data_IF_154434546633
#
_entry.id   IF_154434546633
#
_cell.length_a   1.000
_cell.length_b   1.000
_cell.length_c   1.000
_cell.angle_alpha   90.00
_cell.angle_beta   90.00
_cell.angle_gamma   90.00
#
_symmetry.space_group_name_H-M   'P 1'
#
loop_
_entity.id
_entity.type
_entity.pdbx_description
1 polymer ?
2 non-polymer ?
3 non-polymer ?
4 water ?
#
# COMPACT_ATOMS: atom_id res chain seq x y z
N UNK A 1 -3.48 -22.29 -8.80
CA UNK A 1 -2.49 -22.63 -7.75
C UNK A 1 -2.59 -21.62 -6.62
N UNK A 2 -1.62 -21.59 -5.69
CA UNK A 2 -1.68 -20.59 -4.63
C UNK A 2 -1.61 -19.20 -5.28
N UNK A 3 -1.69 -18.19 -4.45
CA UNK A 3 -1.41 -16.79 -4.87
C UNK A 3 0.07 -16.61 -4.57
N UNK A 4 0.78 -15.87 -5.43
CA UNK A 4 2.19 -15.60 -5.20
C UNK A 4 2.34 -14.26 -4.50
N UNK A 5 3.23 -14.23 -3.54
CA UNK A 5 3.49 -13.04 -2.70
C UNK A 5 4.98 -12.80 -2.53
N UNK A 6 5.35 -11.55 -2.35
CA UNK A 6 6.75 -11.14 -2.03
C UNK A 6 6.73 -10.28 -0.80
N UNK A 7 7.68 -10.47 0.09
CA UNK A 7 7.94 -9.54 1.19
C UNK A 7 8.69 -8.31 0.71
N UNK A 8 8.27 -7.16 1.19
CA UNK A 8 8.88 -5.91 0.76
C UNK A 8 8.63 -4.76 1.72
N UNK A 9 9.43 -3.72 1.61
CA UNK A 9 9.13 -2.42 2.22
C UNK A 9 8.88 -1.37 1.14
N UNK A 10 8.19 -0.30 1.51
CA UNK A 10 8.01 0.83 0.60
C UNK A 10 8.61 2.08 1.23
N UNK A 11 9.17 2.97 0.41
CA UNK A 11 9.51 4.35 0.85
C UNK A 11 9.00 5.34 -0.18
N UNK A 12 8.47 6.47 0.29
CA UNK A 12 7.95 7.52 -0.61
C UNK A 12 9.16 8.18 -1.33
N UNK A 13 8.87 9.01 -2.30
CA UNK A 13 9.94 9.55 -3.18
C UNK A 13 10.75 10.56 -2.41
N UNK A 14 10.26 10.99 -1.26
CA UNK A 14 11.07 11.88 -0.40
C UNK A 14 11.92 11.02 0.49
N UNK A 15 11.86 9.68 0.38
CA UNK A 15 12.59 8.64 1.11
C UNK A 15 12.13 8.55 2.56
N UNK A 16 10.86 8.78 2.82
CA UNK A 16 10.24 8.44 4.13
C UNK A 16 9.77 6.98 4.15
N UNK A 17 10.04 6.32 5.25
CA UNK A 17 9.67 4.95 5.59
C UNK A 17 8.27 4.96 6.21
N UNK A 18 7.62 3.79 6.12
CA UNK A 18 6.26 3.59 6.70
C UNK A 18 6.31 2.74 7.96
N UNK A 19 5.64 3.25 8.98
CA UNK A 19 5.57 2.57 10.32
C UNK A 19 4.11 2.51 10.77
N UNK A 20 3.81 1.65 11.75
CA UNK A 20 2.45 1.56 12.37
C UNK A 20 2.17 2.81 13.21
N UNK A 21 0.92 3.29 13.17
CA UNK A 21 0.42 4.46 13.93
C UNK A 21 -0.84 3.96 14.64
N UNK A 22 -0.65 3.18 15.69
CA UNK A 22 -1.78 2.46 16.31
C UNK A 22 -2.15 1.29 15.42
N UNK A 23 -3.27 0.59 15.71
CA UNK A 23 -3.52 -0.71 15.08
C UNK A 23 -3.96 -0.70 13.61
N UNK A 24 -4.55 0.39 13.18
CA UNK A 24 -5.24 0.46 11.87
C UNK A 24 -4.79 1.70 11.06
N UNK A 25 -3.62 2.15 11.36
CA UNK A 25 -3.11 3.31 10.56
C UNK A 25 -1.62 3.15 10.35
N UNK A 26 -1.14 3.71 9.24
CA UNK A 26 0.31 3.79 8.96
C UNK A 26 0.65 5.27 8.92
N UNK A 27 1.89 5.58 9.26
CA UNK A 27 2.46 6.93 9.10
C UNK A 27 3.83 6.85 8.44
N UNK A 28 4.23 7.98 7.84
CA UNK A 28 5.49 8.08 7.11
C UNK A 28 6.44 9.05 7.81
N UNK A 29 7.62 8.58 7.99
CA UNK A 29 8.66 9.43 8.62
C UNK A 29 10.02 9.03 8.10
N UNK A 30 10.90 10.03 8.22
CA UNK A 30 12.32 9.85 7.92
C UNK A 30 12.96 8.94 8.96
N UNK A 31 13.59 7.87 8.54
CA UNK A 31 14.11 6.78 9.39
C UNK A 31 15.44 6.35 8.83
N UNK A 32 16.41 6.07 9.72
CA UNK A 32 17.70 5.51 9.34
C UNK A 32 18.28 4.87 10.60
N UNK A 33 19.08 3.85 10.38
CA UNK A 33 19.83 3.18 11.47
C UNK A 33 18.96 2.21 12.25
N UNK A 34 19.16 2.16 13.58
CA UNK A 34 18.45 1.18 14.45
C UNK A 34 16.95 1.30 14.20
N UNK A 35 16.42 2.53 14.15
CA UNK A 35 14.95 2.76 14.11
C UNK A 35 14.35 2.11 12.84
N UNK A 36 15.16 1.56 11.92
CA UNK A 36 14.62 1.06 10.62
C UNK A 36 13.90 -0.26 10.84
N UNK A 37 14.19 -0.98 11.91
CA UNK A 37 13.43 -2.19 12.31
C UNK A 37 11.95 -1.83 12.51
N UNK A 38 11.59 -0.57 12.78
CA UNK A 38 10.19 -0.16 13.04
C UNK A 38 9.39 -0.20 11.72
N UNK A 39 10.05 -0.23 10.59
CA UNK A 39 9.28 -0.07 9.35
C UNK A 39 8.39 -1.28 9.09
N UNK A 40 7.28 -1.04 8.43
CA UNK A 40 6.30 -2.08 8.11
C UNK A 40 6.84 -2.91 6.96
N UNK A 41 6.81 -4.21 7.13
CA UNK A 41 7.05 -5.17 6.06
C UNK A 41 5.72 -5.64 5.50
N UNK A 42 5.58 -5.46 4.21
CA UNK A 42 4.39 -5.88 3.45
C UNK A 42 4.60 -7.26 2.87
N UNK A 43 3.50 -7.98 2.74
CA UNK A 43 3.38 -9.11 1.83
C UNK A 43 2.58 -8.63 0.65
N UNK A 44 3.23 -8.44 -0.50
CA UNK A 44 2.57 -7.94 -1.72
C UNK A 44 2.13 -9.15 -2.49
N UNK A 45 0.83 -9.37 -2.62
CA UNK A 45 0.25 -10.50 -3.39
C UNK A 45 -0.06 -10.03 -4.82
N UNK A 46 0.14 -10.91 -5.81
CA UNK A 46 -0.13 -10.61 -7.21
C UNK A 46 -1.47 -11.24 -7.54
N UNK A 47 -2.48 -10.42 -7.68
CA UNK A 47 -3.89 -10.86 -7.61
C UNK A 47 -4.55 -10.78 -8.97
N UNK A 48 -5.76 -11.31 -9.01
CA UNK A 48 -6.62 -11.23 -10.21
C UNK A 48 -7.02 -9.79 -10.49
N UNK A 49 -6.99 -9.39 -11.76
CA UNK A 49 -7.50 -8.09 -12.18
C UNK A 49 -6.95 -7.68 -13.55
N UNK A 50 -7.47 -6.60 -14.11
CA UNK A 50 -7.01 -6.00 -15.39
C UNK A 50 -5.52 -5.63 -15.29
N UNK A 51 -4.70 -6.03 -16.27
CA UNK A 51 -3.23 -5.97 -16.20
C UNK A 51 -2.64 -5.46 -17.53
N UNK A 52 -1.54 -4.72 -17.48
CA UNK A 52 -0.76 -4.31 -18.68
C UNK A 52 0.73 -4.29 -18.31
N UNK A 53 1.60 -3.96 -19.27
CA UNK A 53 3.06 -4.09 -19.04
C UNK A 53 3.41 -3.38 -17.74
N UNK A 54 2.89 -2.17 -17.58
CA UNK A 54 3.36 -1.28 -16.49
C UNK A 54 2.31 -1.14 -15.37
N UNK A 55 1.22 -1.91 -15.42
CA UNK A 55 0.05 -1.83 -14.49
C UNK A 55 -0.31 -3.23 -13.98
N UNK A 56 0.00 -3.52 -12.71
CA UNK A 56 -0.02 -4.92 -12.17
C UNK A 56 -0.90 -4.91 -10.93
N UNK A 57 -1.99 -5.67 -10.87
CA UNK A 57 -2.88 -5.61 -9.70
C UNK A 57 -2.27 -6.37 -8.53
N UNK A 58 -2.24 -5.70 -7.36
CA UNK A 58 -1.64 -6.31 -6.16
C UNK A 58 -2.59 -6.06 -4.99
N UNK A 59 -2.36 -6.84 -3.94
CA UNK A 59 -2.85 -6.53 -2.61
C UNK A 59 -1.64 -6.29 -1.73
N UNK A 60 -1.84 -5.45 -0.74
CA UNK A 60 -0.80 -5.09 0.26
C UNK A 60 -1.26 -5.55 1.62
N UNK A 61 -0.82 -6.72 2.04
CA UNK A 61 -1.02 -7.20 3.40
C UNK A 61 0.16 -6.89 4.29
N UNK A 62 0.00 -6.81 5.58
CA UNK A 62 1.13 -6.68 6.51
C UNK A 62 1.70 -8.06 6.77
N UNK A 63 3.02 -8.20 6.72
CA UNK A 63 3.66 -9.52 6.88
C UNK A 63 3.23 -10.18 8.19
N UNK A 64 2.71 -11.39 7.99
CA UNK A 64 2.24 -12.37 9.01
C UNK A 64 1.21 -11.68 9.92
N UNK A 65 0.41 -10.78 9.34
CA UNK A 65 -0.79 -10.24 10.03
C UNK A 65 -1.97 -10.41 9.10
N UNK A 66 -3.15 -10.59 9.66
CA UNK A 66 -4.38 -10.69 8.86
C UNK A 66 -4.91 -9.26 8.69
N UNK A 67 -4.08 -8.38 8.12
CA UNK A 67 -4.42 -6.98 7.89
C UNK A 67 -4.03 -6.62 6.47
N UNK A 68 -4.91 -5.93 5.78
CA UNK A 68 -4.68 -5.50 4.38
C UNK A 68 -5.02 -4.05 4.26
N UNK A 69 -4.26 -3.32 3.46
CA UNK A 69 -4.74 -2.02 2.99
C UNK A 69 -5.98 -2.19 2.14
N UNK A 70 -6.91 -1.25 2.33
CA UNK A 70 -8.32 -1.35 1.87
C UNK A 70 -8.85 0.04 1.51
N UNK A 71 -9.53 0.18 0.37
CA UNK A 71 -10.09 1.47 -0.08
C UNK A 71 -11.61 1.37 0.04
N UNK A 72 -12.16 2.21 0.91
CA UNK A 72 -13.63 2.21 1.15
C UNK A 72 -14.06 3.66 1.21
N UNK A 73 -15.36 3.85 0.99
CA UNK A 73 -15.96 5.16 1.27
C UNK A 73 -16.09 5.32 2.78
N UNK A 74 -15.60 6.42 3.30
CA UNK A 74 -15.80 6.74 4.72
C UNK A 74 -16.32 8.17 4.77
N UNK A 75 -17.39 8.37 5.54
CA UNK A 75 -18.08 9.68 5.61
C UNK A 75 -18.10 10.22 4.16
N UNK A 76 -18.51 9.37 3.21
CA UNK A 76 -18.73 9.70 1.77
C UNK A 76 -17.44 10.04 1.00
N UNK A 77 -16.26 9.64 1.46
CA UNK A 77 -15.01 9.93 0.68
C UNK A 77 -14.24 8.62 0.47
N UNK A 78 -13.54 8.42 -0.67
CA UNK A 78 -12.58 7.32 -0.83
C UNK A 78 -11.49 7.50 0.23
N UNK A 79 -11.29 6.48 1.05
CA UNK A 79 -10.26 6.52 2.12
C UNK A 79 -9.48 5.21 2.13
N UNK A 80 -8.30 5.31 2.70
CA UNK A 80 -7.38 4.17 2.96
C UNK A 80 -7.59 3.69 4.38
N UNK A 81 -7.86 2.42 4.56
CA UNK A 81 -7.99 1.81 5.88
C UNK A 81 -7.13 0.55 5.93
N UNK A 82 -6.79 0.12 7.14
CA UNK A 82 -6.25 -1.22 7.37
C UNK A 82 -7.42 -2.06 7.80
N UNK A 83 -7.68 -3.14 7.14
CA UNK A 83 -8.86 -3.97 7.40
C UNK A 83 -8.40 -5.38 7.80
N UNK A 84 -9.02 -5.93 8.86
CA UNK A 84 -8.83 -7.32 9.34
C UNK A 84 -9.57 -8.29 8.41
N UNK A 85 -9.02 -9.49 8.23
CA UNK A 85 -9.68 -10.55 7.47
C UNK A 85 -9.57 -11.87 8.25
N UNK A 86 -10.29 -12.86 7.76
CA UNK A 86 -10.17 -14.21 8.35
C UNK A 86 -8.85 -14.82 7.91
N UNK A 87 -7.89 -15.10 8.82
CA UNK A 87 -6.56 -15.55 8.42
C UNK A 87 -6.58 -16.91 7.73
N UNK A 88 -7.69 -17.64 7.81
CA UNK A 88 -7.77 -18.96 7.12
C UNK A 88 -7.93 -18.76 5.61
N UNK A 89 -8.41 -17.59 5.18
CA UNK A 89 -8.93 -17.41 3.80
C UNK A 89 -8.01 -16.48 2.96
N UNK A 90 -6.99 -15.91 3.58
CA UNK A 90 -6.14 -14.85 2.96
C UNK A 90 -4.69 -15.26 3.08
N UNK A 91 -3.81 -14.86 2.15
CA UNK A 91 -4.22 -14.17 0.96
C UNK A 91 -4.87 -15.16 -0.01
N UNK A 92 -5.51 -14.60 -1.00
CA UNK A 92 -6.11 -15.40 -2.08
C UNK A 92 -5.91 -14.69 -3.40
N UNK A 93 -6.04 -15.45 -4.49
CA UNK A 93 -5.80 -14.86 -5.82
C UNK A 93 -6.91 -13.86 -6.17
N UNK A 94 -8.16 -14.18 -5.89
CA UNK A 94 -9.32 -13.32 -6.20
C UNK A 94 -9.64 -12.44 -4.98
N UNK A 95 -8.77 -11.47 -4.73
CA UNK A 95 -9.01 -10.54 -3.60
C UNK A 95 -10.16 -9.64 -3.98
N UNK A 96 -11.01 -9.26 -3.02
CA UNK A 96 -12.10 -8.29 -3.21
C UNK A 96 -11.55 -6.93 -3.67
N UNK A 97 -12.34 -6.18 -4.43
CA UNK A 97 -11.81 -5.03 -5.17
C UNK A 97 -11.27 -3.95 -4.24
N UNK A 98 -11.83 -3.77 -3.04
CA UNK A 98 -11.38 -2.74 -2.09
C UNK A 98 -9.92 -3.03 -1.70
N UNK A 99 -9.41 -4.23 -1.88
CA UNK A 99 -8.04 -4.61 -1.46
C UNK A 99 -7.05 -4.42 -2.60
N UNK A 100 -7.54 -4.15 -3.83
CA UNK A 100 -6.68 -4.21 -5.02
C UNK A 100 -6.17 -2.81 -5.34
N UNK A 101 -4.86 -2.77 -5.58
CA UNK A 101 -4.14 -1.59 -6.10
C UNK A 101 -3.52 -1.99 -7.42
N UNK A 102 -3.59 -1.06 -8.34
CA UNK A 102 -2.81 -1.13 -9.56
C UNK A 102 -1.44 -0.54 -9.28
N UNK A 103 -0.44 -1.43 -9.24
CA UNK A 103 0.99 -1.07 -9.25
C UNK A 103 1.31 -0.56 -10.65
N UNK A 104 2.00 0.57 -10.73
CA UNK A 104 2.37 1.18 -12.04
C UNK A 104 3.85 1.55 -11.98
N UNK A 105 4.58 1.19 -13.03
CA UNK A 105 5.97 1.66 -13.26
C UNK A 105 5.85 3.01 -13.97
N UNK A 106 6.46 4.06 -13.42
CA UNK A 106 6.54 5.40 -14.06
C UNK A 106 7.89 6.02 -13.68
N UNK A 107 8.80 6.16 -14.66
CA UNK A 107 10.09 6.86 -14.45
C UNK A 107 10.77 6.33 -13.19
N UNK A 108 10.93 5.03 -13.15
CA UNK A 108 11.79 4.34 -12.16
C UNK A 108 11.20 4.44 -10.76
N UNK A 109 9.92 4.80 -10.62
CA UNK A 109 9.23 4.73 -9.31
C UNK A 109 7.98 3.87 -9.47
N UNK A 110 7.17 3.82 -8.40
CA UNK A 110 5.91 3.06 -8.38
C UNK A 110 4.82 3.97 -7.85
N UNK A 111 3.63 3.85 -8.40
CA UNK A 111 2.44 4.47 -7.84
C UNK A 111 1.47 3.32 -7.60
N UNK A 112 0.66 3.46 -6.59
CA UNK A 112 -0.35 2.46 -6.25
C UNK A 112 -1.72 3.13 -6.32
N UNK A 113 -2.40 2.89 -7.45
CA UNK A 113 -3.76 3.40 -7.68
C UNK A 113 -4.79 2.44 -7.08
N UNK A 114 -5.80 2.97 -6.43
CA UNK A 114 -6.95 2.12 -6.04
C UNK A 114 -7.61 1.51 -7.28
N UNK A 115 -7.80 0.20 -7.35
CA UNK A 115 -8.59 -0.46 -8.44
C UNK A 115 -10.03 0.02 -8.24
N UNK A 116 -10.52 0.15 -7.03
CA UNK A 116 -11.94 0.50 -6.71
C UNK A 116 -12.20 1.94 -7.12
N UNK A 117 -11.26 2.86 -6.87
CA UNK A 117 -11.47 4.30 -7.05
C UNK A 117 -10.39 4.80 -8.00
N UNK A 118 -10.68 4.81 -9.32
CA UNK A 118 -9.74 5.25 -10.34
C UNK A 118 -9.22 6.64 -10.01
N UNK A 119 -7.89 6.80 -10.16
CA UNK A 119 -7.13 8.04 -10.00
C UNK A 119 -7.06 8.53 -8.56
N UNK A 120 -7.29 7.61 -7.61
CA UNK A 120 -6.97 7.77 -6.17
C UNK A 120 -5.79 6.85 -5.86
N UNK A 121 -4.83 7.43 -5.16
CA UNK A 121 -3.49 6.83 -4.97
C UNK A 121 -3.11 6.75 -3.51
N UNK A 122 -2.37 5.71 -3.16
CA UNK A 122 -1.67 5.72 -1.84
C UNK A 122 -0.76 6.95 -1.83
N UNK A 123 -0.85 7.72 -0.78
CA UNK A 123 -0.21 9.04 -0.66
C UNK A 123 0.39 9.25 0.71
N UNK A 124 1.44 10.08 0.75
CA UNK A 124 2.00 10.60 2.01
C UNK A 124 2.02 12.12 1.96
N UNK A 125 2.11 12.73 3.13
CA UNK A 125 2.31 14.19 3.30
C UNK A 125 3.81 14.49 3.24
N UNK A 126 4.15 15.74 2.93
CA UNK A 126 5.53 16.27 3.05
C UNK A 126 5.99 16.25 4.51
N UNK A 127 5.12 16.65 5.44
CA UNK A 127 5.40 16.67 6.90
C UNK A 127 5.66 15.26 7.42
N UNK A 128 6.50 15.18 8.45
CA UNK A 128 6.88 13.95 9.19
C UNK A 128 5.70 13.49 10.04
N UNK A 129 5.60 12.18 10.28
CA UNK A 129 4.69 11.55 11.28
C UNK A 129 3.22 11.88 10.99
N UNK A 130 2.82 11.87 9.72
CA UNK A 130 1.41 12.06 9.31
C UNK A 130 0.92 10.76 8.69
N UNK A 131 -0.41 10.51 8.69
CA UNK A 131 -0.96 9.27 8.15
C UNK A 131 -0.65 9.08 6.66
N UNK A 132 -0.51 7.81 6.29
CA UNK A 132 -0.63 7.37 4.88
C UNK A 132 -2.12 7.42 4.55
N UNK A 133 -2.47 7.92 3.37
CA UNK A 133 -3.88 8.19 3.04
C UNK A 133 -4.10 7.93 1.59
N UNK A 134 -5.37 7.95 1.20
CA UNK A 134 -5.75 7.87 -0.23
C UNK A 134 -6.01 9.28 -0.75
N UNK A 135 -5.25 9.68 -1.77
CA UNK A 135 -5.28 11.03 -2.32
C UNK A 135 -5.78 10.98 -3.72
N UNK A 136 -6.70 11.89 -4.08
CA UNK A 136 -7.32 11.99 -5.41
C UNK A 136 -6.53 12.91 -6.34
N UNK A 137 -5.26 13.16 -6.02
CA UNK A 137 -4.31 13.96 -6.85
C UNK A 137 -2.96 13.23 -6.94
N UNK A 138 -2.57 12.77 -8.14
CA UNK A 138 -1.17 12.32 -8.44
C UNK A 138 -0.42 13.50 -9.09
N UNK A 139 -0.68 14.72 -8.60
CA UNK A 139 -0.31 15.99 -9.25
C UNK A 139 0.89 16.65 -8.57
N UNK A 140 0.65 17.39 -7.48
CA UNK A 140 1.71 18.12 -6.75
C UNK A 140 1.23 18.66 -5.41
N UNK A 141 2.02 18.41 -4.36
CA UNK A 141 1.79 18.79 -2.93
C UNK A 141 2.02 17.53 -2.07
N UNK A 142 1.12 16.56 -2.21
CA UNK A 142 1.19 15.21 -1.60
C UNK A 142 2.02 14.28 -2.50
N UNK A 143 2.63 13.26 -1.90
CA UNK A 143 3.58 12.38 -2.57
C UNK A 143 2.84 11.10 -2.93
N UNK A 144 2.90 10.69 -4.19
CA UNK A 144 2.19 9.51 -4.72
C UNK A 144 3.17 8.52 -5.33
N UNK A 145 4.48 8.77 -5.29
CA UNK A 145 5.50 7.89 -5.90
C UNK A 145 6.30 7.23 -4.79
N UNK A 146 6.79 6.00 -5.09
CA UNK A 146 7.53 5.07 -4.18
C UNK A 146 8.62 4.23 -4.87
N UNK A 147 9.58 3.83 -4.04
CA UNK A 147 10.58 2.77 -4.31
C UNK A 147 10.19 1.53 -3.52
N UNK A 148 10.58 0.35 -3.99
CA UNK A 148 10.34 -0.94 -3.31
C UNK A 148 11.68 -1.56 -2.92
N UNK A 149 11.76 -2.09 -1.70
CA UNK A 149 12.90 -2.92 -1.23
C UNK A 149 12.38 -4.34 -1.03
N UNK A 150 13.04 -5.32 -1.66
CA UNK A 150 12.69 -6.76 -1.57
C UNK A 150 13.37 -7.38 -0.35
N UNK A 151 12.56 -7.91 0.57
CA UNK A 151 12.98 -8.44 1.90
C UNK A 151 13.01 -9.97 1.82
N UNK A 152 13.92 -10.61 2.56
CA UNK A 152 14.08 -12.09 2.63
C UNK A 152 12.82 -12.72 3.22
X LIG B 1 -5.96 -19.25 -3.94
X LIG B 1 -6.63 -20.34 -3.27
X LIG B 1 -5.59 -19.67 -5.29
X LIG B 1 -6.86 -18.13 -4.01
X LIG B 1 -4.78 -18.89 -3.21
X LIG C 1 -16.82 -9.24 1.39
X LIG C 1 -15.48 -9.52 1.91
X LIG C 1 -17.38 -10.47 0.89
X LIG C 1 -17.63 -8.69 2.44
X LIG C 1 -16.77 -8.30 0.29
X LIG D 1 9.64 -1.28 -9.43
X LIG D 1 7.24 -7.20 -8.95
X LIG D 1 7.63 -6.84 -10.23
X LIG D 1 8.09 -5.56 -10.52
X LIG D 1 10.51 -0.32 -8.89
X LIG D 1 11.18 0.57 -9.70
X LIG D 1 12.09 1.55 -7.72
X LIG D 1 8.52 -3.29 -9.71
X LIG D 1 9.54 -2.61 -9.01
X LIG D 1 10.27 -3.13 -8.17
X LIG D 1 8.16 -4.63 -9.48
X LIG D 1 10.67 -0.23 -7.49
X LIG D 1 7.78 -4.98 -8.17
X LIG D 1 7.32 -6.27 -7.92
X LIG D 1 11.99 1.51 -9.10
X LIG D 1 11.45 0.70 -6.90
#
# INVERSE_FOLDING_TARGET
>A
APVRSLNCTLRDSQQKSLVMSGPYELKALHLQGQDMEQQVVFSMSFVQGEESNDKIPVALGLKEKNLYLSCVLKDDKPTLQLESVDPKNYPKKKMEKRFVFNKIEINNKLEFESAQFPNWYISTSQAENMPVFLGGTKGGQDITDFTMQFVSS
>B hetero
1 SO4 S O1 O2 O3 O4
>C hetero
1 SO4 S O1 O2 O3 O4
>D hetero
1 K0G N1 C4 C5 C6 C7 C8 C10 N C O C1 C11 C2 C3 C9 N2
#
